data_IF_269471833842
#
_entry.id   IF_269471833842
#
_cell.length_a   1.000
_cell.length_b   1.000
_cell.length_c   1.000
_cell.angle_alpha   90.00
_cell.angle_beta   90.00
_cell.angle_gamma   90.00
#
_symmetry.space_group_name_H-M   'P 1'
#
loop_
_entity.id
_entity.type
_entity.pdbx_description
1 polymer ?
#
# COMPACT_ATOMS: atom_id res chain seq x y z
N UNK A 1 7.10 2.06 0.80
CA UNK A 1 8.99 1.81 0.63
C UNK A 1 9.13 2.23 2.03
N UNK A 2 9.28 0.99 2.85
CA UNK A 2 9.56 1.73 3.99
C UNK A 2 11.08 2.60 4.55
N UNK A 3 11.59 3.85 3.99
CA UNK A 3 12.64 4.29 4.73
C UNK A 3 13.36 4.17 5.82
N UNK A 4 14.65 2.97 5.58
CA UNK A 4 15.24 3.09 6.67
C UNK A 4 15.95 3.72 7.19
N UNK A 5 16.32 4.84 7.68
CA UNK A 5 17.45 6.16 8.19
C UNK A 5 18.07 4.83 9.32
N UNK A 6 19.69 4.56 8.58
CA UNK A 6 20.43 3.73 8.98
C UNK A 6 21.13 4.81 10.23
N UNK A 7 21.10 4.28 11.55
CA UNK A 7 21.87 5.08 11.92
C UNK A 7 23.68 4.14 12.40
N UNK A 8 24.35 5.00 12.45
CA UNK A 8 25.82 4.45 11.99
C UNK A 8 25.99 3.86 13.88
N UNK A 9 26.42 2.41 13.44
CA UNK A 9 27.07 1.23 14.50
C UNK A 9 28.43 1.49 15.04
N UNK A 10 28.75 1.79 16.36
CA UNK A 10 29.62 1.98 17.31
C UNK A 10 30.20 1.13 17.73
N UNK A 11 30.88 0.06 17.15
CA UNK A 11 31.71 -1.05 18.30
C UNK A 11 31.93 -0.81 19.22
N UNK A 12 31.85 -1.22 20.68
CA UNK A 12 32.77 -1.67 21.37
C UNK A 12 32.58 -2.38 22.20
N UNK A 13 32.87 -3.75 22.42
CA UNK A 13 33.11 -5.10 23.78
C UNK A 13 32.73 -4.74 24.69
N UNK A 14 32.21 -5.08 25.62
CA UNK A 14 32.53 -5.72 27.07
C UNK A 14 31.69 -6.79 27.81
N UNK A 15 32.48 -7.77 28.17
CA UNK A 15 31.61 -8.87 28.16
C UNK A 15 31.38 -8.88 30.04
N UNK A 16 30.19 -9.68 30.66
CA UNK A 16 30.17 -10.36 31.89
C UNK A 16 29.96 -9.62 33.56
N UNK A 17 29.56 -10.28 34.48
CA UNK A 17 28.38 -10.68 34.39
C UNK A 17 27.93 -10.77 36.11
N UNK A 18 26.43 -10.71 35.83
CA UNK A 18 25.47 -11.62 37.17
C UNK A 18 25.39 -10.94 38.26
N UNK A 19 24.29 -10.96 39.08
CA UNK A 19 24.09 -11.38 40.95
C UNK A 19 22.89 -11.19 41.01
N UNK A 20 22.05 -12.19 41.56
CA UNK A 20 20.82 -12.27 42.26
C UNK A 20 20.76 -11.87 43.43
N UNK A 21 19.96 -11.46 44.27
CA UNK A 21 19.33 -11.79 45.22
C UNK A 21 17.47 -11.47 45.60
N UNK A 22 16.90 -12.18 46.51
CA UNK A 22 15.91 -12.69 46.61
C UNK A 22 15.33 -11.89 48.15
N UNK A 23 14.36 -11.70 48.30
CA UNK A 23 13.41 -12.64 49.52
C UNK A 23 13.04 -11.18 50.40
N UNK A 24 12.06 -10.24 51.23
CA UNK A 24 10.94 -10.76 51.88
C UNK A 24 9.45 -9.92 51.69
N UNK A 25 8.03 -10.20 51.79
CA UNK A 25 7.53 -10.61 52.77
C UNK A 25 6.87 -9.14 53.47
N UNK A 26 5.55 -9.33 53.40
CA UNK A 26 4.53 -8.74 54.59
C UNK A 26 3.66 -7.83 54.39
N UNK A 27 2.54 -8.53 53.96
CA UNK A 27 1.30 -8.49 54.96
C UNK A 27 0.72 -7.55 55.17
N UNK A 28 -0.70 -7.15 54.98
CA UNK A 28 -2.33 -7.36 55.20
C UNK A 28 -3.20 -6.90 54.33
N UNK A 29 -3.76 -7.72 54.34
CA UNK A 29 -5.57 -7.48 54.41
C UNK A 29 -6.55 -6.35 54.47
N UNK A 30 -7.71 -6.17 53.76
CA UNK A 30 -8.94 -5.42 53.99
C UNK A 30 -9.78 -6.05 52.58
N UNK A 31 -10.58 -7.69 53.37
CA UNK A 31 -12.25 -7.84 52.76
C UNK A 31 -13.39 -6.70 52.83
N UNK A 32 -13.93 -6.14 52.21
CA UNK A 32 -15.13 -5.82 51.93
C UNK A 32 -16.07 -5.91 50.59
N UNK A 33 -17.15 -6.79 50.86
CA UNK A 33 -18.50 -6.58 49.85
C UNK A 33 -19.49 -7.08 50.78
N UNK A 34 -21.05 -6.62 50.17
CA UNK A 34 -21.15 -6.38 48.63
C UNK A 34 -22.23 -5.36 48.82
N UNK A 35 -22.68 -4.24 48.36
CA UNK A 35 -24.10 -3.91 47.85
C UNK A 35 -24.30 -3.39 46.57
N UNK A 36 -25.12 -3.58 45.95
CA UNK A 36 -26.16 -2.78 44.83
C UNK A 36 -26.30 -1.29 44.60
N UNK A 37 -25.92 -0.62 43.21
CA UNK A 37 -26.68 0.44 42.74
C UNK A 37 -26.34 0.55 41.50
N UNK A 38 -27.33 0.85 40.40
CA UNK A 38 -27.18 1.28 39.04
C UNK A 38 -26.63 1.83 37.79
N UNK A 39 -26.92 1.42 37.08
CA UNK A 39 -26.51 1.69 35.81
C UNK A 39 -25.91 2.99 35.81
N UNK A 40 -24.81 3.58 35.34
CA UNK A 40 -24.52 4.63 34.87
C UNK A 40 -23.62 4.64 33.64
N UNK A 41 -24.53 5.20 32.48
CA UNK A 41 -23.66 5.05 31.79
C UNK A 41 -22.72 5.99 31.43
N UNK A 42 -21.56 5.38 31.05
CA UNK A 42 -20.04 5.91 31.03
C UNK A 42 -19.68 6.49 29.66
N UNK A 43 -19.88 7.60 29.97
CA UNK A 43 -19.92 8.81 28.83
C UNK A 43 -18.78 8.64 28.06
N UNK A 44 -18.65 8.57 27.01
CA UNK A 44 -17.81 8.41 25.81
C UNK A 44 -17.07 9.62 25.53
N UNK A 45 -15.42 9.68 25.49
CA UNK A 45 -14.74 10.92 25.35
C UNK A 45 -13.86 10.61 24.38
N UNK A 46 -13.87 11.51 23.34
CA UNK A 46 -13.60 11.81 22.08
C UNK A 46 -13.94 11.58 20.86
N UNK A 47 -14.75 12.65 20.22
CA UNK A 47 -15.35 12.16 18.90
C UNK A 47 -13.85 12.60 17.90
N UNK A 48 -13.63 11.85 17.02
CA UNK A 48 -12.86 12.60 15.74
C UNK A 48 -13.41 14.33 15.56
N UNK A 49 -12.49 15.21 15.31
CA UNK A 49 -12.74 16.17 14.52
C UNK A 49 -13.99 15.71 13.39
N UNK A 50 -15.14 16.45 13.44
CA UNK A 50 -16.40 16.19 12.59
C UNK A 50 -14.85 15.71 11.42
N UNK A 51 -15.75 15.41 10.38
CA UNK A 51 -15.14 15.10 8.61
C UNK A 51 -15.70 16.23 8.09
N UNK A 52 -14.15 16.46 7.46
CA UNK A 52 -14.90 17.84 6.35
C UNK A 52 -16.11 16.90 5.96
N UNK A 53 -16.60 18.12 5.07
CA UNK A 53 -17.79 18.00 4.30
C UNK A 53 -17.80 16.71 3.45
N UNK A 54 -16.29 16.79 3.10
CA UNK A 54 -15.83 14.94 2.14
C UNK A 54 -15.95 13.74 2.61
N UNK A 55 -15.92 14.10 3.63
CA UNK A 55 -16.13 12.77 4.76
C UNK A 55 -14.53 11.96 4.73
N UNK A 56 -13.54 13.02 4.47
CA UNK A 56 -11.99 12.84 4.42
C UNK A 56 -11.42 12.18 5.45
N UNK A 57 -10.75 11.49 6.20
CA UNK A 57 -9.93 11.80 7.71
C UNK A 57 -8.64 11.76 7.29
N UNK A 58 -7.95 12.85 8.18
CA UNK A 58 -6.68 12.84 7.58
C UNK A 58 -5.92 12.08 8.47
N UNK A 59 -4.77 11.56 8.13
CA UNK A 59 -4.63 10.13 9.31
C UNK A 59 -2.62 10.24 9.03
N UNK A 60 -2.38 11.43 8.38
CA UNK A 60 -0.98 11.46 8.20
C UNK A 60 -0.33 11.70 9.30
N UNK A 61 1.23 11.14 10.11
CA UNK A 61 1.50 11.31 11.40
C UNK A 61 2.64 12.63 11.09
N UNK A 62 2.69 13.29 10.02
CA UNK A 62 3.16 14.38 9.59
C UNK A 62 2.34 15.35 8.96
N UNK A 63 2.42 16.69 9.41
CA UNK A 63 1.28 17.68 8.08
C UNK A 63 1.87 17.81 7.06
N UNK A 64 3.19 17.51 6.63
CA UNK A 64 4.11 17.35 5.74
C UNK A 64 3.36 15.86 4.73
N UNK A 65 2.95 16.54 3.70
CA UNK A 65 2.52 15.72 2.79
C UNK A 65 3.71 14.49 2.43
N UNK A 66 4.04 12.96 2.13
CA UNK A 66 4.56 12.38 1.33
C UNK A 66 5.43 13.29 0.14
N UNK A 67 4.13 13.68 -0.74
CA UNK A 67 4.29 14.22 -1.76
C UNK A 67 5.07 15.96 -1.76
N UNK A 68 5.71 16.34 -0.36
CA UNK A 68 6.16 17.49 -0.20
C UNK A 68 7.28 16.92 -0.05
N UNK A 69 8.16 15.55 0.00
CA UNK A 69 9.22 15.32 -0.03
C UNK A 69 10.19 14.53 -1.11
N UNK A 70 8.91 14.69 -1.91
CA UNK A 70 9.71 14.40 -3.31
C UNK A 70 10.65 14.65 -4.23
N UNK A 71 11.22 16.26 -3.77
CA UNK A 71 12.46 16.84 -4.12
C UNK A 71 13.27 16.06 -3.22
N UNK A 72 13.69 15.74 -1.97
CA UNK A 72 14.58 15.12 -1.32
C UNK A 72 14.64 13.75 -1.56
N UNK A 73 13.62 12.73 -1.95
CA UNK A 73 13.58 11.75 -2.37
C UNK A 73 14.20 10.92 -3.21
N UNK A 74 13.97 12.54 -4.60
CA UNK A 74 14.34 12.37 -5.98
C UNK A 74 15.96 12.61 -5.57
N UNK A 75 16.35 13.47 -5.11
CA UNK A 75 17.66 14.16 -5.09
C UNK A 75 18.89 12.32 -4.52
N UNK A 76 18.01 12.21 -2.66
CA UNK A 76 18.19 10.62 -2.43
C UNK A 76 18.50 9.70 -3.78
N UNK A 77 18.19 9.47 -4.40
CA UNK A 77 18.03 8.53 -5.13
C UNK A 77 18.60 8.85 -6.62
N UNK A 78 19.05 9.70 -6.60
CA UNK A 78 19.87 10.30 -7.86
C UNK A 78 21.37 9.93 -7.43
N UNK A 79 21.69 10.52 -6.09
CA UNK A 79 22.99 10.26 -5.34
C UNK A 79 23.38 9.29 -5.45
N UNK A 80 22.51 7.61 -5.38
CA UNK A 80 22.62 6.49 -5.08
C UNK A 80 24.16 6.19 -5.91
N UNK A 81 24.98 5.17 -5.60
CA UNK A 81 26.05 4.96 -6.24
C UNK A 81 25.52 4.33 -7.85
N UNK A 82 26.52 4.11 -8.91
CA UNK A 82 26.08 3.40 -9.96
C UNK A 82 25.35 2.14 -10.28
N UNK A 83 24.61 2.39 -10.86
CA UNK A 83 23.33 0.88 -10.94
C UNK A 83 22.52 0.58 -9.85
N UNK A 84 22.65 1.79 -8.76
CA UNK A 84 21.24 1.81 -7.75
C UNK A 84 20.43 3.43 -7.90
N UNK A 85 21.13 4.04 -8.69
CA UNK A 85 20.02 5.47 -8.95
C UNK A 85 18.74 4.91 -9.15
N UNK A 86 17.59 5.55 -8.64
CA UNK A 86 16.51 5.44 -8.42
C UNK A 86 15.48 6.81 -8.39
N UNK A 87 14.74 7.21 -8.97
CA UNK A 87 13.42 8.18 -8.61
C UNK A 87 12.18 7.66 -7.94
N UNK A 88 11.73 8.46 -6.87
CA UNK A 88 10.32 7.95 -6.60
C UNK A 88 9.42 7.55 -7.75
N UNK A 89 8.79 6.67 -7.15
CA UNK A 89 7.22 6.67 -8.34
C UNK A 89 6.02 6.94 -8.27
N UNK A 90 6.27 8.26 -7.48
CA UNK A 90 5.24 8.83 -7.04
C UNK A 90 5.08 10.51 -8.01
N UNK A 91 6.47 10.49 -8.22
CA UNK A 91 6.52 11.48 -9.03
C UNK A 91 5.60 11.08 -10.27
N UNK A 92 4.71 9.70 -10.67
CA UNK A 92 4.25 9.51 -11.97
C UNK A 92 2.20 9.31 -11.57
N UNK A 93 1.85 9.69 -9.75
CA UNK A 93 0.62 9.33 -9.80
C UNK A 93 -0.26 10.98 -9.56
N UNK A 94 0.56 12.23 -9.81
CA UNK A 94 -0.57 13.66 -9.80
C UNK A 94 -1.46 13.17 -10.77
N UNK A 95 -2.51 13.95 -10.51
CA UNK A 95 -3.86 14.12 -11.39
C UNK A 95 -3.61 14.10 -13.09
N UNK A 96 -2.60 14.62 -13.56
CA UNK A 96 -2.03 14.60 -14.94
C UNK A 96 -1.29 13.03 -15.25
N UNK A 97 -0.56 12.77 -14.52
CA UNK A 97 0.61 11.08 -14.45
C UNK A 97 -0.99 10.11 -14.36
N UNK A 98 -2.27 10.28 -13.49
CA UNK A 98 -3.39 9.10 -13.35
C UNK A 98 -4.07 9.56 -14.31
N UNK A 99 -4.30 10.56 -15.15
CA UNK A 99 -5.00 10.75 -16.66
C UNK A 99 -3.82 10.10 -17.75
N UNK A 100 -2.32 9.87 -17.92
CA UNK A 100 -1.62 9.28 -18.54
C UNK A 100 -2.08 8.08 -18.38
N UNK A 101 -2.11 6.96 -16.63
CA UNK A 101 -2.10 5.88 -16.84
C UNK A 101 -3.22 5.68 -16.90
N UNK A 102 -4.31 6.17 -17.30
CA UNK A 102 -5.79 5.77 -17.30
C UNK A 102 -5.66 5.54 -19.01
N UNK A 103 -4.77 6.56 -20.23
CA UNK A 103 -4.82 6.01 -21.35
C UNK A 103 -4.29 4.54 -21.27
N UNK A 104 -3.28 4.14 -20.43
CA UNK A 104 -2.69 2.75 -20.59
C UNK A 104 -3.82 1.91 -20.37
N UNK A 105 -4.75 1.84 -19.05
CA UNK A 105 -5.59 1.21 -19.06
C UNK A 105 -6.67 1.24 -19.73
N UNK A 106 -6.77 1.49 -20.96
CA UNK A 106 -7.50 1.82 -22.01
C UNK A 106 -7.48 0.98 -22.90
N UNK A 107 -5.86 0.68 -22.93
CA UNK A 107 -5.05 -0.02 -24.36
C UNK A 107 -5.56 -1.29 -24.41
N UNK A 108 -5.67 -2.32 -25.30
CA UNK A 108 -5.63 -3.70 -25.38
C UNK A 108 -4.72 -4.37 -24.83
N UNK A 109 -3.45 -3.91 -25.29
CA UNK A 109 -2.50 -4.69 -24.60
C UNK A 109 -2.22 -4.58 -23.42
N UNK A 110 -2.18 -3.48 -22.37
CA UNK A 110 -2.39 -3.88 -21.32
C UNK A 110 -3.49 -4.82 -20.34
N UNK A 111 -2.59 -5.99 -20.17
CA UNK A 111 -3.74 -7.21 -20.08
C UNK A 111 -3.98 -7.38 -18.39
N UNK A 112 -3.28 -6.39 -17.88
CA UNK A 112 -3.71 -6.84 -16.30
C UNK A 112 -4.30 -6.11 -16.27
N UNK A 113 -5.17 -5.35 -16.35
CA UNK A 113 -6.35 -4.14 -16.10
C UNK A 113 -7.00 -5.40 -16.29
N UNK A 114 -7.31 -5.61 -17.63
CA UNK A 114 -8.35 -6.22 -18.67
C UNK A 114 -8.84 -7.80 -17.92
N UNK A 115 -7.69 -8.54 -17.35
CA UNK A 115 -8.08 -10.06 -16.83
C UNK A 115 -8.08 -9.68 -15.73
N UNK A 116 -8.03 -8.76 -14.69
CA UNK A 116 -8.72 -8.45 -13.58
C UNK A 116 -9.84 -7.88 -13.43
N UNK A 117 -10.44 -6.95 -14.26
CA UNK A 117 -11.63 -6.59 -14.54
C UNK A 117 -12.49 -8.12 -14.94
N UNK A 118 -12.31 -8.68 -15.76
CA UNK A 118 -12.45 -9.72 -16.07
C UNK A 118 -13.31 -10.81 -15.41
N UNK A 119 -12.05 -11.31 -14.31
CA UNK A 119 -12.08 -12.25 -13.32
C UNK A 119 -13.18 -11.35 -12.03
N UNK A 120 -12.54 -10.37 -11.78
CA UNK A 120 -13.98 -9.58 -10.73
C UNK A 120 -15.49 -9.40 -11.34
N UNK A 121 -15.62 -9.55 -12.70
CA UNK A 121 -16.97 -10.22 -12.74
C UNK A 121 -17.23 -11.26 -13.03
N UNK A 122 -16.39 -12.25 -13.14
CA UNK A 122 -16.82 -13.35 -13.18
C UNK A 122 -17.02 -14.23 -11.73
N UNK A 123 -16.75 -13.60 -11.00
CA UNK A 123 -16.46 -14.12 -9.42
C UNK A 123 -16.82 -13.55 -7.74
N UNK A 124 -17.40 -11.91 -8.63
CA UNK A 124 -18.21 -11.16 -7.81
C UNK A 124 -18.70 -11.14 -6.48
N UNK A 125 -19.32 -12.38 -6.71
CA UNK A 125 -20.34 -12.57 -5.79
C UNK A 125 -19.79 -13.82 -4.91
N UNK A 126 -19.56 -14.64 -5.72
CA UNK A 126 -18.03 -15.40 -4.78
C UNK A 126 -16.91 -15.03 -3.37
N UNK A 127 -16.35 -13.71 -4.44
CA UNK A 127 -15.65 -12.81 -3.12
C UNK A 127 -16.49 -12.36 -2.51
N UNK A 128 -17.56 -11.73 -3.09
CA UNK A 128 -18.13 -10.16 -1.94
C UNK A 128 -18.74 -11.35 -0.37
N UNK A 129 -19.32 -12.48 -1.22
CA UNK A 129 -19.65 -13.70 -0.06
C UNK A 129 -18.60 -14.03 1.09
N UNK A 130 -17.26 -14.24 0.03
CA UNK A 130 -16.15 -14.82 1.67
C UNK A 130 -15.97 -13.79 1.96
N UNK A 131 -16.07 -12.39 1.38
CA UNK A 131 -15.61 -11.46 2.44
C UNK A 131 -16.52 -10.89 3.27
N UNK A 132 -17.97 -10.82 3.24
CA UNK A 132 -19.14 -11.16 3.97
C UNK A 132 -19.18 -12.19 5.24
N UNK A 133 -19.04 -13.12 5.34
CA UNK A 133 -19.03 -14.28 5.78
C UNK A 133 -17.45 -14.14 7.30
N UNK A 134 -16.84 -13.32 6.77
CA UNK A 134 -15.39 -13.05 7.68
C UNK A 134 -15.67 -12.39 8.68
N UNK A 135 -16.92 -12.08 8.80
CA UNK A 135 -17.06 -11.01 10.27
C UNK A 135 -16.48 -9.69 10.59
N UNK A 136 -16.45 -9.45 8.85
CA UNK A 136 -15.67 -7.84 8.84
C UNK A 136 -16.79 -6.79 9.35
N UNK A 137 -16.25 -5.99 10.17
CA UNK A 137 -16.92 -4.50 10.54
C UNK A 137 -16.23 -3.58 9.51
N UNK A 138 -15.51 -3.53 9.05
CA UNK A 138 -14.74 -2.50 8.15
C UNK A 138 -14.07 -3.06 6.92
N UNK A 139 -14.00 -2.04 5.88
CA UNK A 139 -13.25 -2.64 4.49
C UNK A 139 -12.30 -1.60 4.26
N UNK A 140 -10.73 -1.61 4.00
CA UNK A 140 -9.94 -0.35 3.79
C UNK A 140 -9.19 -1.46 2.20
N UNK A 141 -9.63 -0.06 1.35
CA UNK A 141 -8.81 0.00 0.22
C UNK A 141 -7.50 0.58 0.17
N UNK A 142 -5.96 0.36 0.09
CA UNK A 142 -5.02 0.45 -0.02
C UNK A 142 -4.69 0.57 -1.45
N UNK A 143 -4.44 2.28 -1.81
CA UNK A 143 -4.12 2.86 -2.79
C UNK A 143 -5.65 2.72 -3.81
N UNK A 144 -6.20 3.28 -3.79
CA UNK A 144 -7.69 3.27 -3.90
C UNK A 144 -8.27 3.71 -5.24
N UNK A 145 -7.07 4.42 -5.49
CA UNK A 145 -6.80 5.22 -7.34
C UNK A 145 -8.52 5.38 -7.84
N UNK A 146 -8.84 5.17 -9.01
CA UNK A 146 -10.38 5.68 -9.50
C UNK A 146 -11.65 4.90 -8.90
N UNK A 147 -11.19 4.11 -8.86
CA UNK A 147 -12.12 3.06 -7.75
C UNK A 147 -13.35 2.54 -8.59
N UNK A 148 -12.65 2.21 -10.09
CA UNK A 148 -13.71 1.67 -11.35
C UNK A 148 -14.11 0.02 -10.79
N UNK A 149 -13.01 -0.55 -10.63
CA UNK A 149 -12.86 -2.23 -9.95
C UNK A 149 -14.06 -2.18 -8.69
N UNK A 150 -13.52 -1.12 -7.25
CA UNK A 150 -13.97 -0.50 -5.84
C UNK A 150 -15.67 -0.96 -6.17
N UNK A 151 -16.06 -0.11 -6.96
CA UNK A 151 -17.24 -0.15 -7.37
C UNK A 151 -17.87 -1.38 -7.56
N UNK A 152 -17.67 -2.35 -8.27
CA UNK A 152 -18.12 -3.64 -8.67
C UNK A 152 -18.07 -4.65 -7.39
N UNK A 153 -16.91 -4.52 -6.71
CA UNK A 153 -16.55 -5.27 -5.29
C UNK A 153 -18.09 -4.80 -4.44
N UNK A 154 -18.04 -3.66 -4.00
CA UNK A 154 -18.85 -2.68 -3.07
C UNK A 154 -20.40 -3.28 -3.45
N UNK A 155 -20.80 -3.03 -4.33
CA UNK A 155 -22.06 -3.01 -4.78
C UNK A 155 -22.55 -4.56 -5.23
N UNK A 156 -21.60 -5.11 -4.90
CA UNK A 156 -21.65 -6.88 -4.59
C UNK A 156 -21.57 -7.60 -3.08
N UNK A 157 -20.68 -6.43 -2.27
CA UNK A 157 -20.82 -6.83 -1.05
C UNK A 157 -21.71 -5.98 -0.31
N UNK A 158 -22.49 -5.01 -0.50
CA UNK A 158 -23.62 -4.38 -0.16
C UNK A 158 -24.91 -5.42 -0.07
N UNK A 159 -25.02 -6.04 -1.33
CA UNK A 159 -25.71 -6.94 -0.76
C UNK A 159 -25.78 -8.24 -0.29
N UNK A 160 -24.52 -8.46 0.34
CA UNK A 160 -24.66 -9.81 1.27
C UNK A 160 -24.69 -9.28 2.92
N UNK A 161 -24.52 -7.87 2.44
CA UNK A 161 -24.94 -7.27 4.47
C UNK A 161 -26.66 -7.35 4.65
N UNK A 162 -26.52 -7.44 6.08
CA UNK A 162 -27.93 -6.92 6.36
C UNK A 162 -27.31 -5.86 7.39
N UNK A 163 -26.09 -6.19 8.04
CA UNK A 163 -25.79 -4.15 9.20
C UNK A 163 -24.29 -3.42 8.76
N UNK A 164 -24.83 -2.34 8.71
CA UNK A 164 -23.78 -1.31 8.52
C UNK A 164 -22.29 -1.89 8.62
N UNK A 165 -21.92 -0.74 7.55
CA UNK A 165 -20.23 -1.50 7.44
C UNK A 165 -19.46 0.03 6.47
N UNK A 166 -18.62 0.48 7.06
CA UNK A 166 -17.69 1.25 6.43
C UNK A 166 -16.41 1.00 5.37
N UNK A 167 -15.88 1.50 4.71
CA UNK A 167 -15.11 1.50 3.33
C UNK A 167 -14.69 2.50 3.46
N UNK A 168 -13.46 2.54 3.77
CA UNK A 168 -12.09 3.64 3.53
C UNK A 168 -11.46 3.51 2.46
N UNK A 169 -11.39 4.07 1.76
CA UNK A 169 -10.12 4.63 0.85
C UNK A 169 -9.00 4.93 1.40
N UNK A 170 -7.99 4.63 1.09
CA UNK A 170 -6.52 5.24 2.08
C UNK A 170 -5.37 5.57 0.60
N UNK A 171 -5.50 6.69 0.55
CA UNK A 171 -4.34 7.66 -0.48
C UNK A 171 -3.59 8.77 0.26
N UNK A 172 -2.63 8.91 -0.82
CA UNK A 172 -1.93 10.09 -0.48
C UNK A 172 -2.17 10.84 -1.03
N UNK A 173 -3.09 11.37 -2.13
CA UNK A 173 -3.57 12.76 -2.79
C UNK A 173 -4.89 12.85 -2.69
N UNK A 174 -5.26 14.07 -1.98
CA UNK A 174 -5.81 14.21 -1.57
C UNK A 174 -7.14 14.88 -2.44
N UNK A 175 -6.92 15.32 -3.71
CA UNK A 175 -7.67 15.95 -4.92
C UNK A 175 -8.20 14.97 -5.67
N UNK A 176 -7.21 13.98 -5.78
CA UNK A 176 -7.41 12.79 -5.92
C UNK A 176 -8.53 11.83 -5.67
N UNK A 177 -8.51 11.76 -4.23
CA UNK A 177 -9.45 10.74 -3.42
C UNK A 177 -10.74 11.64 -3.11
N UNK A 178 -10.80 12.76 -2.96
CA UNK A 178 -12.51 13.62 -3.42
C UNK A 178 -12.79 13.26 -4.24
N UNK A 179 -11.94 13.69 -5.69
CA UNK A 179 -12.68 13.18 -6.87
C UNK A 179 -13.11 11.34 -7.00
N UNK A 180 -12.14 10.73 -6.56
CA UNK A 180 -12.67 9.03 -6.26
C UNK A 180 -13.65 8.44 -5.90
N UNK A 181 -14.04 9.64 -4.38
CA UNK A 181 -15.17 9.16 -3.35
C UNK A 181 -16.74 9.50 -4.35
N UNK A 182 -16.76 10.69 -4.93
CA UNK A 182 -17.36 11.99 -5.35
C UNK A 182 -17.94 10.47 -6.66
N UNK A 183 -16.95 10.20 -7.49
CA UNK A 183 -16.93 9.36 -8.72
C UNK A 183 -17.88 7.77 -8.51
N UNK A 184 -17.41 7.32 -7.18
CA UNK A 184 -17.75 6.04 -6.68
C UNK A 184 -19.39 6.15 -6.35
N UNK A 185 -19.35 7.38 -5.53
CA UNK A 185 -20.89 7.52 -5.07
C UNK A 185 -22.00 7.85 -6.65
N UNK A 186 -21.61 8.36 -6.64
CA UNK A 186 -22.78 8.86 -8.37
C UNK A 186 -22.51 7.09 -9.31
N UNK A 187 -21.20 6.11 -9.23
CA UNK A 187 -21.97 5.01 -9.92
C UNK A 187 -22.36 3.94 -9.05
N UNK A 188 -22.39 3.99 -7.52
CA UNK A 188 -23.10 2.95 -7.13
C UNK A 188 -24.51 3.47 -6.06
N UNK A 189 -25.10 2.61 -5.55
CA UNK A 189 -26.04 2.60 -5.45
C UNK A 189 -26.07 1.56 -3.53
N UNK A 190 -25.67 2.23 -2.41
CA UNK A 190 -24.75 1.28 -1.65
C UNK A 190 -25.74 1.54 -0.10
N UNK A 191 -26.52 0.70 0.36
CA UNK A 191 -27.64 0.80 1.48
C UNK A 191 -26.92 0.75 2.46
N UNK A 192 -25.91 -0.55 2.71
CA UNK A 192 -25.42 -0.75 4.07
C UNK A 192 -23.89 -0.08 4.20
N UNK A 193 -22.93 0.38 3.10
CA UNK A 193 -21.53 0.41 2.97
C UNK A 193 -21.37 1.80 3.27
N UNK A 194 -20.99 2.50 4.14
CA UNK A 194 -20.85 4.22 3.68
C UNK A 194 -19.45 4.28 3.35
N UNK A 195 -19.22 5.42 2.48
CA UNK A 195 -17.69 5.29 1.40
C UNK A 195 -16.99 6.71 2.31
N UNK A 196 -16.02 6.20 2.91
CA UNK A 196 -14.91 7.47 3.47
C UNK A 196 -13.86 7.60 2.78
N UNK A 197 -12.86 8.96 2.96
CA UNK A 197 -11.48 9.06 2.40
C UNK A 197 -10.68 8.49 4.07
N UNK A 198 -9.75 8.13 3.79
CA UNK A 198 -7.92 7.97 4.59
C UNK A 198 -6.89 9.32 3.84
N UNK A 199 -6.50 10.43 4.56
CA UNK A 199 -5.78 10.33 3.60
C UNK A 199 -4.11 10.88 4.35
N UNK A 200 -3.32 9.69 3.93
CA UNK A 200 -2.00 9.30 4.27
C UNK A 200 -1.59 7.87 3.24
N UNK A 201 -0.38 7.62 4.08
CA UNK A 201 0.52 6.76 3.23
C UNK A 201 -0.20 5.16 4.09
N UNK A 202 0.29 3.79 3.67
CA UNK A 202 -0.05 2.69 3.80
C UNK A 202 0.78 2.46 5.53
N UNK A 203 1.84 3.30 5.80
CA UNK A 203 2.45 3.17 7.18
C UNK A 203 1.25 4.02 8.13
N UNK A 204 0.76 4.95 7.83
CA UNK A 204 -0.18 6.07 8.50
C UNK A 204 -1.26 4.97 8.67
N UNK A 205 -1.95 4.28 7.58
CA UNK A 205 -3.16 3.47 7.77
C UNK A 205 -2.74 2.46 8.75
N UNK A 206 -1.60 1.83 8.55
CA UNK A 206 -1.50 0.56 9.65
C UNK A 206 -1.33 0.97 11.36
N UNK A 207 -0.54 2.65 11.46
CA UNK A 207 -0.52 3.02 12.32
C UNK A 207 -2.10 3.02 13.25
N UNK A 208 -2.41 4.43 12.24
CA UNK A 208 -4.17 4.30 12.49
C UNK A 208 -5.00 3.57 13.10
N UNK A 209 -4.78 2.03 12.36
CA UNK A 209 -5.84 1.13 12.51
C UNK A 209 -5.35 0.51 14.00
N UNK A 210 -4.44 0.56 14.01
CA UNK A 210 -3.38 -0.17 15.53
C UNK A 210 -3.41 0.48 17.34
N UNK A 211 -3.62 2.10 16.60
CA UNK A 211 -3.81 2.82 17.78
C UNK A 211 -5.30 3.07 18.65
N UNK A 212 -5.61 2.82 19.87
CA UNK A 212 -6.46 2.40 20.73
C UNK A 212 -7.69 4.18 20.36
N UNK A 213 -6.98 5.05 20.36
CA UNK A 213 -7.15 6.54 20.57
C UNK A 213 -7.97 6.60 18.98
N UNK A 214 -7.75 6.05 18.09
CA UNK A 214 -8.75 5.95 16.58
C UNK A 214 -10.37 4.99 17.08
N UNK A 215 -10.14 4.09 17.77
CA UNK A 215 -11.53 3.56 18.22
C UNK A 215 -11.27 1.94 17.01
N UNK A 216 -10.63 2.09 16.25
CA UNK A 216 -10.85 0.95 15.03
C UNK A 216 -9.76 -0.28 15.75
N UNK A 217 -9.16 0.16 16.67
CA UNK A 217 -8.54 -1.30 17.08
C UNK A 217 -9.29 -2.65 17.38
N UNK A 218 -9.89 -2.31 18.01
CA UNK A 218 -11.43 -3.53 18.49
C UNK A 218 -12.16 -4.22 16.97
N UNK A 219 -11.87 -2.95 16.32
CA UNK A 219 -12.56 -3.99 14.59
C UNK A 219 -12.09 -4.36 13.85
N UNK A 220 -12.83 -5.69 13.26
CA UNK A 220 -12.31 -6.67 12.25
C UNK A 220 -12.45 -5.58 11.07
N UNK A 221 -10.91 -6.17 10.65
CA UNK A 221 -10.62 -5.35 9.54
C UNK A 221 -10.17 -6.21 7.98
N UNK A 222 -11.39 -5.86 7.15
CA UNK A 222 -10.68 -6.41 5.89
C UNK A 222 -9.86 -5.47 5.04
N UNK A 223 -8.55 -5.80 4.48
CA UNK A 223 -7.91 -4.99 3.78
C UNK A 223 -7.96 -5.13 2.48
N UNK A 224 -8.11 -4.33 1.69
CA UNK A 224 -8.03 -5.02 -0.18
C UNK A 224 -7.75 -3.93 -1.00
N UNK A 225 -6.61 -4.71 -1.68
CA UNK A 225 -5.77 -4.06 -2.39
C UNK A 225 -5.78 -4.99 -3.59
N UNK A 226 -6.39 -3.96 -5.25
CA UNK A 226 -6.35 -4.38 -6.32
C UNK A 226 -5.53 -3.93 -7.19
N UNK A 227 -5.37 -4.36 -8.67
CA UNK A 227 -4.25 -3.87 -9.57
C UNK A 227 -2.84 -3.94 -9.19
N UNK A 228 -2.81 -5.17 -9.31
CA UNK A 228 -1.20 -5.88 -8.85
C UNK A 228 -0.60 -4.32 -8.12
N UNK A 229 -0.98 -3.89 -7.17
CA UNK A 229 -0.67 -2.73 -7.00
C UNK A 229 0.81 -2.95 -5.70
N UNK A 230 0.20 -3.95 -5.24
CA UNK A 230 1.92 -4.47 -3.61
C UNK A 230 2.98 -5.29 -4.49
N UNK A 231 2.40 -5.54 -5.82
CA UNK A 231 3.61 -5.94 -6.70
C UNK A 231 4.71 -5.01 -7.53
N UNK A 232 4.75 -3.53 -6.58
CA UNK A 232 5.32 -2.66 -7.14
C UNK A 232 6.60 -2.64 -6.36
N UNK A 233 6.39 -3.45 -5.30
CA UNK A 233 7.35 -3.54 -3.98
C UNK A 233 8.53 -4.90 -4.82
N UNK A 234 9.22 -4.93 -4.42
CA UNK A 234 9.95 -6.11 -3.84
C UNK A 234 9.10 -7.04 -3.19
N UNK A 235 9.17 -8.32 -3.35
CA UNK A 235 8.50 -9.44 -2.39
C UNK A 235 8.65 -9.61 -0.93
N UNK A 236 10.25 -9.23 -0.99
CA UNK A 236 10.38 -9.01 1.17
C UNK A 236 9.85 -7.65 1.62
N UNK A 237 9.51 -6.21 0.66
CA UNK A 237 8.93 -5.36 1.20
C UNK A 237 7.60 -5.56 1.25
N UNK A 238 6.69 -6.27 0.03
CA UNK A 238 5.76 -6.41 -0.10
C UNK A 238 4.94 -7.09 1.28
N UNK A 239 5.89 -8.04 1.59
CA UNK A 239 5.58 -9.19 3.13
C UNK A 239 5.68 -8.30 4.28
N UNK A 240 6.76 -7.06 4.47
CA UNK A 240 6.53 -6.04 5.82
C UNK A 240 5.43 -5.87 5.67
N UNK A 241 4.90 -4.90 4.41
CA UNK A 241 3.82 -3.79 4.20
C UNK A 241 2.46 -5.00 4.63
N UNK A 242 2.15 -6.12 4.36
CA UNK A 242 1.01 -6.79 5.23
C UNK A 242 1.32 -7.03 6.65
N UNK A 243 2.61 -7.50 6.85
CA UNK A 243 2.92 -7.73 8.34
C UNK A 243 1.99 -6.13 8.89
N UNK A 244 2.21 -4.99 8.59
CA UNK A 244 2.13 -4.32 9.33
C UNK A 244 0.67 -3.82 9.12
N UNK A 245 -0.01 -4.41 8.61
CA UNK A 245 -1.75 -4.43 8.86
C UNK A 245 -1.98 -6.03 9.41
N UNK A 246 -1.15 -6.54 9.69
CA UNK A 246 -1.48 -8.04 10.59
C UNK A 246 -0.76 -7.85 11.75
N UNK A 247 0.19 -7.00 12.09
CA UNK A 247 0.21 -6.69 13.53
C UNK A 247 0.46 -5.25 13.48
N UNK A 248 0.45 -4.37 15.04
CA UNK A 248 1.00 -3.43 15.31
C UNK A 248 2.35 -3.44 14.92
N UNK A 249 2.48 -1.77 14.02
CA UNK A 249 3.78 -1.72 13.94
C UNK A 249 4.77 -1.00 15.23
N UNK A 250 4.36 -0.74 16.46
CA UNK A 250 4.87 -0.13 17.54
C UNK A 250 5.51 -1.64 18.13
N UNK A 251 4.43 -2.31 18.94
CA UNK A 251 4.68 -3.33 19.73
C UNK A 251 4.81 -4.98 18.92
N UNK A 252 4.03 -5.04 17.98
CA UNK A 252 4.17 -6.51 17.09
C UNK A 252 2.84 -7.39 17.84
N UNK A 253 2.07 -6.78 18.47
CA UNK A 253 0.77 -7.12 18.97
C UNK A 253 -0.03 -7.56 17.43
N UNK A 254 -0.71 -8.44 17.52
CA UNK A 254 -1.53 -9.19 16.52
C UNK A 254 -2.84 -7.63 16.20
N UNK A 255 -2.94 -7.40 15.13
CA UNK A 255 -4.08 -6.54 14.81
C UNK A 255 -5.36 -7.65 14.69
N UNK A 256 -6.94 -7.03 14.85
CA UNK A 256 -7.85 -7.54 14.76
C UNK A 256 -8.32 -7.81 12.84
N UNK A 257 -7.30 -8.16 12.37
CA UNK A 257 -7.56 -8.58 10.58
C UNK A 257 -8.69 -9.43 10.94
N UNK A 258 -9.43 -8.92 9.87
CA UNK A 258 -10.55 -10.57 9.08
C UNK A 258 -10.09 -11.19 7.69
N UNK A 259 -9.36 -9.99 7.21
CA UNK A 259 -8.26 -10.75 6.04
C UNK A 259 -8.23 -10.22 4.91
N UNK A 260 -7.45 -10.11 3.69
CA UNK A 260 -6.80 -9.54 2.61
C UNK A 260 -7.27 -9.92 1.88
N UNK A 261 -8.26 -8.91 0.59
CA UNK A 261 -8.61 -9.29 -0.65
C UNK A 261 -7.87 -8.68 -1.52
N UNK A 262 -6.57 -9.34 -2.38
CA UNK A 262 -5.56 -9.27 -2.62
C UNK A 262 -5.07 -10.02 -4.27
N UNK A 263 -5.37 -8.55 -5.27
CA UNK A 263 -4.74 -8.66 -6.74
C UNK A 263 -3.50 -8.91 -7.15
N UNK A 264 -3.03 -10.19 -7.45
CA UNK A 264 -1.57 -10.12 -7.69
C UNK A 264 -1.66 -10.99 -9.08
N UNK A 265 -0.45 -10.41 -10.21
CA UNK A 265 -0.29 -10.94 -11.55
C UNK A 265 0.54 -11.91 -11.46
N UNK A 266 0.56 -13.13 -12.21
CA UNK A 266 1.19 -14.15 -11.98
C UNK A 266 2.00 -14.61 -13.13
N UNK A 267 1.70 -14.03 -14.36
CA UNK A 267 2.35 -14.17 -15.95
C UNK A 267 3.42 -14.34 -15.85
N UNK A 268 4.35 -15.01 -16.59
CA UNK A 268 5.28 -15.45 -16.49
C UNK A 268 5.79 -14.96 -18.82
N UNK A 269 5.01 -14.71 -19.37
CA UNK A 269 5.30 -14.69 -20.38
C UNK A 269 5.84 -13.86 -21.01
N UNK A 270 7.62 -13.32 -20.99
CA UNK A 270 8.30 -12.37 -21.28
C UNK A 270 7.29 -11.35 -22.28
N UNK A 271 7.32 -11.95 -23.35
CA UNK A 271 6.73 -11.24 -24.74
C UNK A 271 5.50 -10.71 -24.57
N UNK A 272 4.67 -11.46 -23.66
CA UNK A 272 3.36 -11.06 -23.58
C UNK A 272 3.57 -9.47 -22.32
N UNK A 273 4.03 -9.60 -21.28
CA UNK A 273 4.49 -8.59 -20.41
C UNK A 273 5.66 -7.58 -21.04
N UNK A 274 6.16 -7.26 -21.37
CA UNK A 274 6.87 -6.42 -22.19
C UNK A 274 5.87 -5.68 -23.00
N UNK A 275 5.04 -6.43 -24.32
CA UNK A 275 4.03 -6.22 -24.77
C UNK A 275 2.95 -5.11 -24.00
N UNK A 276 2.60 -5.47 -22.59
CA UNK A 276 1.82 -4.98 -22.11
C UNK A 276 2.02 -3.55 -21.39
N UNK A 277 3.82 -4.01 -21.16
CA UNK A 277 4.08 -2.54 -20.15
C UNK A 277 5.20 -1.39 -21.39
N UNK A 278 5.44 -1.77 -21.97
CA UNK A 278 5.85 -0.79 -23.08
C UNK A 278 4.89 -0.79 -24.31
N UNK A 279 3.88 -0.34 -24.43
CA UNK A 279 2.65 -0.14 -24.93
C UNK A 279 3.31 0.30 -26.51
N UNK A 280 2.99 -0.70 -27.67
CA UNK A 280 3.70 -0.16 -29.06
C UNK A 280 3.18 1.61 -29.23
N UNK A 281 1.80 2.11 -29.04
CA UNK A 281 1.49 3.04 -29.24
C UNK A 281 1.99 4.03 -28.49
N UNK A 282 3.39 3.92 -27.31
CA UNK A 282 3.93 4.87 -26.60
C UNK A 282 3.49 5.44 -25.37
N UNK A 283 2.03 4.85 -24.88
CA UNK A 283 1.02 5.68 -24.06
C UNK A 283 2.03 5.31 -22.15
N UNK A 284 2.81 4.40 -22.62
CA UNK A 284 3.85 3.73 -20.75
C UNK A 284 5.17 4.39 -21.32
N UNK A 285 5.51 4.98 -22.66
CA UNK A 285 6.50 5.30 -22.45
C UNK A 285 6.64 7.21 -22.39
N UNK A 286 5.30 8.14 -22.46
CA UNK A 286 4.97 9.11 -22.63
C UNK A 286 4.71 9.19 -20.59
N UNK A 287 3.79 8.51 -20.10
CA UNK A 287 3.50 8.42 -18.75
C UNK A 287 5.26 7.98 -17.97
N UNK A 288 5.34 7.48 -18.29
CA UNK A 288 7.22 6.78 -17.78
C UNK A 288 7.84 8.66 -17.83
N UNK A 289 7.91 9.40 -18.96
CA UNK A 289 8.86 10.42 -19.26
C UNK A 289 8.25 11.24 -18.47
N UNK A 290 6.91 11.45 -18.46
CA UNK A 290 6.41 12.77 -17.40
C UNK A 290 7.09 12.62 -16.07
N UNK A 291 7.02 11.44 -15.55
CA UNK A 291 7.88 11.80 -14.30
C UNK A 291 9.21 12.56 -14.14
N UNK A 292 9.96 12.49 -15.34
CA UNK A 292 11.15 13.80 -15.32
C UNK A 292 10.24 15.34 -14.97
N UNK A 293 9.12 15.58 -15.86
CA UNK A 293 8.70 16.80 -15.64
C UNK A 293 7.59 17.14 -14.15
N UNK A 294 7.68 16.19 -13.47
CA UNK A 294 7.23 16.01 -12.26
C UNK A 294 8.38 16.64 -11.26
N UNK A 295 9.33 15.77 -11.33
CA UNK A 295 10.76 16.33 -10.96
C UNK A 295 11.15 17.45 -10.97
N UNK A 296 10.84 17.62 -11.88
CA UNK A 296 11.30 19.15 -12.44
C UNK A 296 10.83 19.85 -11.63
N UNK A 297 9.42 20.44 -11.62
CA UNK A 297 8.65 21.07 -10.73
C UNK A 297 8.77 20.46 -9.28
N UNK A 298 9.00 19.31 -8.58
CA UNK A 298 9.23 19.39 -7.45
C UNK A 298 10.60 19.83 -7.03
N UNK A 299 11.62 19.85 -8.13
CA UNK A 299 12.50 20.24 -7.19
C UNK A 299 12.86 21.76 -7.58
N UNK A 300 12.29 22.53 -8.51
CA UNK A 300 12.31 23.89 -9.07
C UNK A 300 13.64 24.45 -9.04
N UNK A 301 14.82 23.73 -9.40
CA UNK A 301 15.75 24.13 -9.91
C UNK A 301 16.38 24.48 -11.06
N UNK A 302 17.24 25.55 -11.42
CA UNK A 302 17.11 25.86 -12.93
C UNK A 302 18.04 24.66 -13.21
N UNK A 303 19.29 23.92 -12.03
CA UNK A 303 20.52 22.46 -12.91
C UNK A 303 19.42 21.49 -13.05
N UNK A 304 18.17 21.53 -12.11
CA UNK A 304 17.40 20.37 -12.28
C UNK A 304 16.71 20.38 -13.71
N UNK A 305 16.28 21.62 -14.11
CA UNK A 305 15.75 21.68 -15.03
C UNK A 305 16.48 21.42 -16.83
N UNK A 306 18.03 21.28 -16.23
CA UNK A 306 18.80 21.40 -17.72
C UNK A 306 18.85 19.86 -16.97
N UNK A 307 19.12 19.41 -15.98
CA UNK A 307 19.14 17.95 -15.92
C UNK A 307 18.45 16.99 -16.48
N UNK A 308 17.43 17.40 -16.72
CA UNK A 308 16.13 16.58 -16.65
C UNK A 308 15.28 16.61 -17.83
N UNK A 309 15.99 17.39 -18.79
CA UNK A 309 16.02 17.59 -20.15
C UNK A 309 15.32 16.40 -20.76
N UNK A 310 14.50 15.95 -21.50
CA UNK A 310 14.00 15.48 -22.49
C UNK A 310 15.03 14.75 -22.81
N UNK A 311 15.62 14.84 -23.75
CA UNK A 311 16.91 15.00 -24.60
C UNK A 311 17.89 14.23 -24.14
N UNK A 312 17.90 14.38 -22.93
CA UNK A 312 18.92 14.20 -21.87
C UNK A 312 18.87 12.28 -21.62
N UNK A 313 17.56 11.77 -21.73
CA UNK A 313 17.07 10.45 -21.07
C UNK A 313 16.13 9.70 -22.26
N UNK A 314 16.61 8.60 -22.35
CA UNK A 314 15.69 7.47 -23.14
C UNK A 314 15.22 6.72 -21.99
N UNK A 315 13.43 6.16 -22.66
CA UNK A 315 12.94 5.58 -22.00
C UNK A 315 13.56 4.25 -21.99
N UNK A 316 13.46 3.06 -20.87
CA UNK A 316 14.02 1.46 -21.12
C UNK A 316 12.85 1.19 -20.12
N UNK A 317 12.39 0.06 -20.81
CA UNK A 317 11.39 -0.72 -19.98
C UNK A 317 12.01 -2.31 -20.02
N UNK A 318 12.16 -2.80 -19.17
CA UNK A 318 12.59 -4.31 -19.00
C UNK A 318 12.23 -5.21 -18.38
N UNK A 319 11.69 -6.16 -18.61
CA UNK A 319 11.74 -7.84 -17.82
C UNK A 319 13.15 -8.55 -17.18
N UNK A 320 13.25 -8.96 -16.18
CA UNK A 320 13.97 -9.28 -15.57
C UNK A 320 13.65 -10.40 -15.08
N UNK A 321 13.53 -11.72 -15.42
CA UNK A 321 12.94 -12.93 -14.76
C UNK A 321 13.36 -13.61 -13.77
N UNK A 322 15.01 -13.19 -13.50
CA UNK A 322 14.83 -14.27 -12.78
C UNK A 322 14.85 -12.78 -10.77
N UNK A 323 14.26 -11.64 -11.46
CA UNK A 323 13.29 -10.70 -10.02
C UNK A 323 11.67 -11.05 -10.65
N UNK A 324 11.41 -11.64 -11.75
CA UNK A 324 10.22 -12.00 -12.11
C UNK A 324 9.55 -10.54 -11.99
N UNK A 325 9.72 -9.61 -12.67
CA UNK A 325 8.82 -8.05 -12.61
C UNK A 325 9.88 -7.15 -14.23
N UNK A 326 9.07 -6.23 -13.85
CA UNK A 326 8.86 -5.29 -14.97
C UNK A 326 9.27 -4.09 -14.21
N UNK A 327 10.10 -4.02 -14.74
CA UNK A 327 11.03 -2.43 -14.54
C UNK A 327 11.06 -1.81 -15.71
N UNK A 328 10.77 -0.32 -15.03
CA UNK A 328 11.04 1.13 -16.26
C UNK A 328 12.23 1.48 -15.43
N UNK A 329 12.98 2.30 -16.43
CA UNK A 329 14.03 3.46 -15.99
C UNK A 329 14.15 4.20 -17.24
N UNK A 330 14.75 5.55 -16.87
CA UNK A 330 15.37 6.33 -17.15
C UNK A 330 16.95 6.19 -17.55
N UNK A 331 17.49 6.02 -18.89
CA UNK A 331 18.85 5.79 -19.25
C UNK A 331 19.28 7.02 -19.75
N UNK A 332 20.45 7.70 -19.38
CA UNK A 332 21.01 8.75 -19.78
C UNK A 332 21.87 8.69 -20.93
N UNK A 333 21.69 9.62 -21.88
CA UNK A 333 21.98 9.51 -23.13
C UNK A 333 23.43 10.12 -23.50
N UNK A 334 24.03 10.66 -22.23
CA UNK A 334 25.42 11.88 -22.58
C UNK A 334 26.21 11.87 -20.87
N UNK A 335 27.01 11.66 -20.36
CA UNK A 335 27.71 11.82 -19.17
C UNK A 335 26.88 13.32 -19.20
N UNK A 336 25.77 13.26 -17.53
CA UNK A 336 25.31 13.90 -16.86
C UNK A 336 26.05 14.78 -15.72
N UNK A 337 26.21 15.76 -15.35
CA UNK A 337 26.41 16.41 -13.78
C UNK A 337 25.75 17.74 -13.36
N UNK A 338 25.38 17.67 -12.78
CA UNK A 338 24.58 18.79 -11.88
C UNK A 338 25.00 18.95 -10.13
N UNK A 339 25.17 20.43 -10.28
CA UNK A 339 24.78 20.98 -8.47
C UNK A 339 23.22 21.29 -8.31
N UNK A 340 22.35 20.41 -7.86
CA UNK A 340 21.16 20.85 -7.53
C UNK A 340 20.71 21.40 -5.48
N UNK A 341 20.65 21.82 -5.67
CA UNK A 341 19.95 22.60 -4.37
C UNK A 341 21.49 22.18 -3.31
N UNK A 342 22.63 22.41 -3.81
CA UNK A 342 23.84 21.81 -3.30
C UNK A 342 24.30 20.43 -3.03
N UNK A 343 23.71 19.72 -3.79
CA UNK A 343 23.91 18.05 -4.10
C UNK A 343 24.08 17.69 -5.53
N UNK A 344 25.32 16.94 -5.33
CA UNK A 344 25.90 16.46 -6.57
C UNK A 344 25.50 15.59 -7.17
N UNK A 345 25.20 15.58 -8.63
CA UNK A 345 24.79 14.37 -9.02
C UNK A 345 25.73 14.52 -10.59
N UNK A 346 25.98 13.10 -10.62
CA UNK A 346 26.79 12.55 -11.23
C UNK A 346 25.90 11.43 -12.30
N UNK A 347 25.63 11.10 -13.39
CA UNK A 347 25.91 10.29 -14.11
C UNK A 347 26.26 9.85 -15.47
N UNK A 348 26.86 8.65 -15.94
CA UNK A 348 27.41 8.46 -17.15
C UNK A 348 26.66 7.89 -17.77
N UNK A 349 27.29 8.22 -19.31
CA UNK A 349 26.34 7.79 -20.39
C UNK A 349 25.79 6.15 -20.38
N UNK A 350 24.56 5.87 -20.78
CA UNK A 350 24.29 4.69 -20.60
C UNK A 350 23.87 4.09 -18.93
N UNK A 351 24.40 4.88 -17.77
CA UNK A 351 23.51 4.71 -16.78
C UNK A 351 22.13 4.86 -16.48
N UNK A 352 21.86 3.93 -15.78
CA UNK A 352 20.12 3.95 -15.49
C UNK A 352 19.98 4.21 -13.89
N UNK A 353 18.86 4.75 -14.04
CA UNK A 353 17.72 5.71 -12.94
C UNK A 353 16.77 4.39 -13.18
N UNK A 354 16.34 3.56 -11.99
CA UNK A 354 14.86 3.18 -11.95
C UNK A 354 14.00 4.11 -11.37
N UNK A 355 12.81 3.54 -11.78
CA UNK A 355 11.55 4.61 -11.13
C UNK A 355 10.40 4.05 -10.94
N UNK A 356 9.92 2.65 -11.56
CA UNK A 356 8.88 1.75 -11.08
C UNK A 356 8.91 0.60 -11.78
N UNK A 357 8.87 -0.68 -10.78
CA UNK A 357 8.68 -2.16 -11.03
C UNK A 357 7.51 -2.52 -10.89
N UNK A 358 6.90 -3.45 -11.77
CA UNK A 358 6.06 -4.52 -11.74
C UNK A 358 6.37 -5.79 -11.11
N UNK A 359 6.02 -6.74 -10.37
CA UNK A 359 6.19 -7.92 -9.76
C UNK A 359 5.21 -8.93 -10.54
N UNK A 360 5.64 -10.21 -10.89
CA UNK A 360 4.89 -11.06 -11.13
C UNK A 360 4.92 -12.20 -10.55
N UNK A 361 4.26 -12.45 -9.41
CA UNK A 361 4.04 -13.58 -8.26
C UNK A 361 2.86 -14.49 -9.01
N UNK A 362 3.16 -15.57 -8.79
CA UNK A 362 2.84 -17.57 -9.13
C UNK A 362 2.21 -17.18 -7.31
N UNK A 363 1.04 -17.97 -8.15
CA UNK A 363 0.65 -18.30 -6.14
C UNK A 363 1.28 -19.23 -5.11
N UNK A 364 2.40 -19.55 -5.87
CA UNK A 364 3.30 -20.41 -4.94
C UNK A 364 4.45 -18.79 -4.13
N UNK A 365 4.25 -17.53 -4.96
CA UNK A 365 5.35 -17.08 -4.30
C UNK A 365 4.38 -15.71 -3.25
N UNK A 366 3.08 -15.70 -3.75
CA UNK A 366 2.02 -15.37 -3.01
C UNK A 366 2.16 -16.02 -1.63
N UNK A 367 1.94 -17.28 -1.57
CA UNK A 367 2.05 -17.99 -0.28
C UNK A 367 2.87 -17.75 0.28
N UNK A 368 4.09 -17.59 0.24
CA UNK A 368 5.77 -17.63 0.17
C UNK A 368 5.57 -16.32 1.39
N UNK A 369 5.32 -15.35 0.49
CA UNK A 369 5.47 -13.84 1.02
C UNK A 369 4.31 -13.77 2.26
N UNK A 370 3.30 -14.10 2.03
CA UNK A 370 2.13 -14.23 2.96
C UNK A 370 2.46 -14.80 4.29
N UNK A 371 2.46 -16.19 4.29
CA UNK A 371 3.15 -17.19 5.53
C UNK A 371 4.20 -16.38 6.15
N UNK A 372 5.11 -15.97 5.83
CA UNK A 372 6.49 -15.24 6.71
C UNK A 372 5.75 -14.04 7.41
N UNK A 373 4.74 -13.77 7.22
CA UNK A 373 3.79 -12.49 7.88
C UNK A 373 2.46 -13.71 8.73
N UNK A 374 2.59 -14.96 8.95
CA UNK A 374 1.28 -15.21 9.68
C UNK A 374 0.39 -15.64 8.63
N UNK A 375 0.46 -15.64 7.25
CA UNK A 375 -0.60 -15.37 6.34
C UNK A 375 -0.44 -16.55 5.72
N UNK A 376 -2.20 -17.01 5.36
CA UNK A 376 -2.41 -18.18 4.76
C UNK A 376 -3.98 -18.03 3.85
N UNK A 377 -3.26 -18.41 2.31
CA UNK A 377 -3.84 -18.23 1.46
C UNK A 377 -5.37 -19.25 1.89
N UNK A 378 -6.46 -18.53 2.10
CA UNK A 378 -7.86 -19.85 2.07
C UNK A 378 -8.57 -20.09 0.82
N UNK A 379 -8.75 -19.04 0.19
CA UNK A 379 -9.19 -18.89 -1.55
C UNK A 379 -8.77 -17.61 -1.93
N UNK A 380 -9.13 -18.86 -3.19
CA UNK A 380 -8.09 -17.79 -4.38
C UNK A 380 -9.36 -18.16 -5.91
N UNK A 381 -8.96 -17.09 -6.38
CA UNK A 381 -9.66 -16.79 -8.03
C UNK A 381 -8.78 -16.54 -9.12
N UNK A 382 -8.63 -17.06 -10.19
CA UNK A 382 -7.36 -16.97 -10.96
C UNK A 382 -8.41 -16.99 -12.72
N UNK A 383 -7.66 -15.92 -13.28
CA UNK A 383 -7.30 -16.46 -14.79
C UNK A 383 -6.47 -17.71 -14.93
N UNK A 384 -7.12 -18.83 -15.53
CA UNK A 384 -5.57 -19.79 -16.11
C UNK A 384 -4.69 -19.68 -17.27
N UNK A 385 -5.25 -19.01 -17.79
CA UNK A 385 -4.54 -18.27 -18.96
C UNK A 385 -3.45 -17.38 -19.05
N UNK A 386 -3.60 -16.38 -17.74
CA UNK A 386 -2.56 -15.76 -17.32
C UNK A 386 -1.86 -15.41 -16.32
N UNK A 387 -2.12 -17.06 -15.13
CA UNK A 387 -2.00 -16.67 -14.04
C UNK A 387 -2.35 -15.42 -13.03
N UNK A 388 -3.07 -14.70 -13.49
CA UNK A 388 -3.94 -13.69 -12.91
C UNK A 388 -4.41 -13.64 -11.50
N UNK A 389 -4.55 -13.42 -10.08
CA UNK A 389 -5.05 -14.45 -9.64
C UNK A 389 -5.52 -12.92 -8.26
N UNK A 390 -6.80 -13.19 -7.72
CA UNK A 390 -7.41 -12.59 -6.83
C UNK A 390 -7.40 -13.63 -5.57
N UNK A 391 -7.00 -13.01 -4.28
CA UNK A 391 -5.95 -14.03 -3.42
C UNK A 391 -6.96 -13.67 -1.72
N UNK A 392 -7.76 -14.61 -1.49
CA UNK A 392 -8.12 -14.12 0.19
C UNK A 392 -7.38 -14.63 1.10
N UNK A 393 -6.72 -13.71 2.05
CA UNK A 393 -5.80 -14.38 2.84
C UNK A 393 -6.38 -14.27 3.99
N UNK A 394 -5.87 -15.11 5.20
CA UNK A 394 -6.52 -14.77 6.41
C UNK A 394 -5.32 -15.41 7.60
N UNK A 395 -5.47 -14.45 8.67
CA UNK A 395 -4.16 -15.12 9.80
C UNK A 395 -4.09 -16.75 10.07
N UNK A 396 -3.06 -17.14 9.81
CA UNK A 396 -2.69 -18.49 10.69
C UNK A 396 -2.88 -18.52 12.24
N UNK A 397 -2.80 -17.99 12.87
CA UNK A 397 -3.24 -17.62 14.25
C UNK A 397 -4.75 -18.24 14.37
N UNK A 398 -5.34 -19.35 15.00
CA UNK A 398 -6.31 -19.09 14.93
C UNK A 398 -7.14 -18.26 16.47
N UNK A 399 -8.13 -18.15 15.89
CA UNK A 399 -8.94 -16.98 16.76
C UNK A 399 -9.29 -18.28 17.69
N UNK A 400 -9.34 -17.15 19.09
CA UNK A 400 -10.64 -17.96 20.27
C UNK A 400 -11.24 -16.74 20.08
N UNK A 401 -12.70 -16.98 20.19
CA UNK A 401 -14.18 -16.47 19.87
C UNK A 401 -14.93 -15.12 19.79
N UNK A 402 -13.60 -15.37 21.46
CA UNK A 402 -13.62 -13.39 22.34
C UNK A 402 -12.34 -12.67 22.51
N UNK A 403 -12.06 -11.94 21.64
CA UNK A 403 -11.20 -10.67 21.41
C UNK A 403 -9.87 -11.02 22.24
N UNK A 404 -8.88 -11.84 21.80
CA UNK A 404 -7.55 -11.30 22.47
C UNK A 404 -7.03 -12.17 23.54
N UNK A 405 -5.87 -13.21 23.15
CA UNK A 405 -5.06 -13.46 24.10
C UNK A 405 -3.81 -13.99 23.23
N UNK A 406 -2.85 -13.33 23.31
CA UNK A 406 -1.49 -13.81 23.53
C UNK A 406 -1.29 -15.02 23.82
N UNK A 407 -0.67 -16.10 23.41
CA UNK A 407 0.64 -17.28 23.94
C UNK A 407 1.69 -16.71 23.80
N UNK A 408 2.68 -16.88 24.84
CA UNK A 408 3.66 -16.23 25.22
C UNK A 408 4.73 -16.76 24.43
#
# INVERSE_FOLDING_TARGET
>A
MVVRIASPRSYTDGYLPSKSRKFLNGDTLGVVSPTHQQASALSIPVQPTPPSATGIIDIRSSTASLLDSLDTMTLEGLRQPYGAKTMPSLLLWDEKGQDLYNEILASNQYYPYRVENELLKQRIDEIASTVASSSTDMVVELGAGNMTKTSLFLAALDKQLDTPLVYYALDVDQAQLESSIKTLKERTSLTFIEVRGLLGTYADGARWLSRPESGMRHLRKTMVWLGNSIANYLQHEAGEVLGSFAHDPEDGSPQNLAGFLLAVDGCQDAQLISHAYDVPTGQTRRWVRYGLEAAKRHLNDPEAERLLRDDNWRFMGRWEPERQRYENYFVATKDLNATIRGEEIHLKEGERVQILGSGKWTKSEVSRICSRQGLVVNEWWNSVELDYGVYWLQSSLRRKESGIAMDI
#
